data_IF_537775117312
#
_entry.id   IF_537775117312
#
_cell.length_a   1.000
_cell.length_b   1.000
_cell.length_c   1.000
_cell.angle_alpha   90.00
_cell.angle_beta   90.00
_cell.angle_gamma   90.00
#
_symmetry.space_group_name_H-M   'P 1'
#
loop_
_entity.id
_entity.type
_entity.pdbx_description
1 polymer ?
#
# COMPACT_ATOMS: atom_id res chain seq x y z
N UNK A 1 -30.55 4.65 -20.30
CA UNK A 1 -29.91 3.93 -21.46
C UNK A 1 -28.69 4.84 -21.80
N UNK A 2 -27.65 4.88 -21.55
CA UNK A 2 -27.15 5.99 -21.99
C UNK A 2 -26.31 5.25 -23.35
N UNK A 3 -27.01 6.14 -24.30
CA UNK A 3 -26.48 6.00 -25.91
C UNK A 3 -24.72 6.55 -25.92
N UNK A 4 -23.76 5.49 -25.72
CA UNK A 4 -22.93 6.09 -26.11
C UNK A 4 -22.79 6.02 -27.25
N UNK A 5 -22.36 6.90 -28.14
CA UNK A 5 -22.26 7.65 -29.45
C UNK A 5 -20.98 6.80 -30.49
N UNK A 6 -20.89 6.02 -31.07
CA UNK A 6 -19.68 5.82 -31.68
C UNK A 6 -18.50 7.54 -31.81
N UNK A 7 -17.06 6.95 -31.24
CA UNK A 7 -16.42 8.16 -31.47
C UNK A 7 -16.02 7.94 -32.77
N UNK A 8 -15.93 8.88 -33.40
CA UNK A 8 -15.27 9.31 -34.45
C UNK A 8 -13.98 9.14 -34.64
N UNK A 9 -13.07 8.80 -35.80
CA UNK A 9 -12.22 8.38 -35.48
C UNK A 9 -10.84 9.35 -35.61
N UNK A 10 -11.51 10.28 -36.13
CA UNK A 10 -11.02 12.02 -35.75
C UNK A 10 -10.53 12.32 -34.26
N UNK A 11 -11.68 11.60 -33.57
CA UNK A 11 -11.72 12.23 -31.61
C UNK A 11 -10.62 10.27 -31.28
N UNK A 12 -10.72 9.63 -31.72
CA UNK A 12 -9.58 8.53 -31.22
C UNK A 12 -8.40 8.58 -31.12
N UNK A 13 -7.97 9.31 -32.83
CA UNK A 13 -6.79 10.09 -32.59
C UNK A 13 -6.35 11.38 -31.60
N UNK A 14 -7.24 12.18 -31.73
CA UNK A 14 -6.88 13.10 -30.50
C UNK A 14 -7.31 12.29 -29.18
N UNK A 15 -7.73 11.91 -29.00
CA UNK A 15 -7.79 10.92 -27.44
C UNK A 15 -6.19 10.22 -27.22
N UNK A 16 -5.74 9.34 -28.21
CA UNK A 16 -4.26 8.74 -28.05
C UNK A 16 -3.16 9.55 -27.91
N UNK A 17 -2.83 11.08 -28.89
CA UNK A 17 -1.98 11.40 -28.61
C UNK A 17 -1.92 12.51 -27.51
N UNK A 18 -3.88 12.62 -26.57
CA UNK A 18 -3.74 13.44 -25.36
C UNK A 18 -3.05 12.48 -24.41
N UNK A 19 -3.46 10.96 -24.43
CA UNK A 19 -3.03 9.55 -24.07
C UNK A 19 -1.40 10.05 -23.60
N UNK A 20 -0.93 9.91 -25.14
CA UNK A 20 0.99 10.32 -25.22
C UNK A 20 1.20 11.50 -24.49
N UNK A 21 0.81 12.46 -24.52
CA UNK A 21 0.78 13.51 -23.93
C UNK A 21 1.13 13.64 -22.12
N UNK A 22 0.11 13.00 -21.71
CA UNK A 22 -0.06 12.97 -20.29
C UNK A 22 0.36 11.49 -19.81
N UNK A 23 0.99 10.68 -20.70
CA UNK A 23 2.18 9.31 -20.34
C UNK A 23 3.63 10.27 -19.99
N UNK A 24 3.63 10.92 -21.48
CA UNK A 24 5.32 11.81 -20.94
C UNK A 24 5.04 12.86 -20.24
N UNK A 25 4.16 13.57 -19.39
CA UNK A 25 4.09 14.42 -18.24
C UNK A 25 3.97 13.43 -16.92
N UNK A 26 3.45 12.37 -17.00
CA UNK A 26 3.72 11.93 -15.65
C UNK A 26 5.19 10.44 -15.54
N UNK A 27 5.62 10.19 -16.62
CA UNK A 27 7.09 10.05 -16.32
C UNK A 27 7.60 11.10 -15.88
N UNK A 28 8.18 12.07 -16.32
CA UNK A 28 8.59 13.59 -16.15
C UNK A 28 8.39 13.89 -14.49
N UNK A 29 6.89 13.68 -14.41
CA UNK A 29 6.53 14.04 -12.83
C UNK A 29 6.95 12.96 -11.51
N UNK A 30 7.25 11.68 -12.14
CA UNK A 30 7.86 10.45 -11.35
C UNK A 30 9.08 10.75 -11.01
N UNK A 31 9.59 11.23 -11.95
CA UNK A 31 11.26 11.57 -12.03
C UNK A 31 11.26 12.19 -11.14
N UNK A 32 10.85 13.51 -11.40
CA UNK A 32 11.21 14.47 -9.83
C UNK A 32 10.70 14.24 -8.32
N UNK A 33 9.80 13.41 -8.43
CA UNK A 33 9.14 12.70 -7.03
C UNK A 33 10.08 11.62 -6.52
N UNK A 34 10.69 10.98 -7.30
CA UNK A 34 11.84 10.38 -7.05
C UNK A 34 12.95 11.31 -6.49
N UNK A 35 13.95 12.05 -7.72
CA UNK A 35 14.95 13.17 -6.95
C UNK A 35 14.37 13.94 -5.67
N UNK A 36 13.26 14.22 -5.77
CA UNK A 36 13.01 15.09 -4.44
C UNK A 36 12.74 13.97 -3.26
N UNK A 37 12.20 12.78 -3.44
CA UNK A 37 12.32 11.93 -2.48
C UNK A 37 13.51 11.63 -1.95
N UNK A 38 14.71 11.95 -2.70
CA UNK A 38 16.13 10.96 -2.86
C UNK A 38 16.79 12.84 -2.05
N UNK A 39 16.45 13.26 -1.95
CA UNK A 39 17.04 14.48 -1.60
C UNK A 39 16.63 14.79 0.08
N UNK A 40 14.93 14.03 0.57
CA UNK A 40 14.59 14.74 1.45
C UNK A 40 15.03 14.02 2.74
N UNK A 41 15.52 12.41 1.91
CA UNK A 41 15.84 11.08 2.56
C UNK A 41 17.55 11.33 3.12
N UNK A 42 18.35 12.09 2.08
CA UNK A 42 19.67 12.16 2.50
C UNK A 42 19.56 13.86 3.49
N UNK A 43 18.58 14.62 3.20
CA UNK A 43 18.94 15.72 4.78
C UNK A 43 18.42 15.00 5.75
N UNK A 44 17.38 13.94 5.72
CA UNK A 44 16.96 13.12 7.17
C UNK A 44 18.06 12.77 8.08
N UNK A 45 18.67 11.84 7.10
CA UNK A 45 19.88 10.54 7.28
C UNK A 45 20.92 11.92 8.26
N UNK A 46 21.23 13.01 7.46
CA UNK A 46 21.90 14.03 7.88
C UNK A 46 21.50 14.38 9.39
N UNK A 47 20.37 14.98 9.70
CA UNK A 47 19.80 15.12 10.69
C UNK A 47 20.11 14.47 12.06
N UNK A 48 19.82 12.93 11.56
CA UNK A 48 20.11 11.96 12.57
C UNK A 48 21.43 11.56 12.61
N UNK A 49 22.62 11.63 12.09
CA UNK A 49 23.56 11.73 12.00
C UNK A 49 24.03 12.69 13.56
N UNK A 50 23.35 14.28 13.45
CA UNK A 50 23.87 15.14 14.16
C UNK A 50 22.95 14.88 15.42
N UNK A 51 21.43 14.65 15.29
CA UNK A 51 20.86 14.28 16.74
C UNK A 51 21.25 12.40 16.95
N UNK A 52 21.11 11.92 16.44
CA UNK A 52 21.67 10.44 17.00
C UNK A 52 19.87 9.84 17.11
N UNK A 53 19.57 8.65 17.37
CA UNK A 53 18.49 7.67 17.65
C UNK A 53 19.08 7.10 18.31
N UNK A 54 17.77 6.60 19.17
CA UNK A 54 17.61 5.82 20.42
C UNK A 54 17.55 4.13 19.81
N UNK A 55 17.45 3.15 20.71
CA UNK A 55 17.74 1.49 20.22
C UNK A 55 15.93 1.14 19.91
N UNK A 56 15.09 1.92 20.83
CA UNK A 56 13.56 1.67 20.70
C UNK A 56 13.47 3.08 21.50
N UNK A 57 12.25 4.23 20.79
CA UNK A 57 11.77 4.87 21.46
C UNK A 57 12.01 6.15 20.91
N UNK A 58 11.60 7.55 21.32
CA UNK A 58 11.74 9.32 20.44
C UNK A 58 13.10 10.26 21.13
N UNK A 59 13.81 10.78 20.71
CA UNK A 59 14.55 11.86 20.52
C UNK A 59 14.05 12.95 20.31
N UNK A 60 14.54 13.91 20.82
CA UNK A 60 13.50 15.11 20.60
C UNK A 60 14.45 16.51 21.01
N UNK A 61 14.80 17.77 19.75
CA UNK A 61 15.74 18.85 20.35
C UNK A 61 14.80 20.12 19.62
N UNK A 62 14.69 21.12 20.51
CA UNK A 62 14.86 22.34 20.18
C UNK A 62 15.45 23.61 19.69
N UNK A 63 15.53 23.64 18.78
CA UNK A 63 16.11 24.95 18.50
C UNK A 63 15.19 26.14 18.13
N UNK A 64 16.23 27.25 17.95
CA UNK A 64 15.25 28.84 17.97
C UNK A 64 14.19 28.61 16.85
N UNK A 65 14.48 28.08 15.99
CA UNK A 65 12.94 27.70 14.97
C UNK A 65 12.48 26.60 14.37
N UNK A 66 12.90 25.45 14.97
CA UNK A 66 12.45 24.21 14.65
C UNK A 66 12.42 23.10 16.57
N UNK A 67 11.59 22.32 16.56
CA UNK A 67 11.40 21.42 17.22
C UNK A 67 11.55 20.11 15.87
N UNK A 68 12.95 19.25 16.22
CA UNK A 68 13.00 17.93 15.89
C UNK A 68 12.94 17.22 16.38
N UNK A 69 12.39 15.62 15.88
CA UNK A 69 12.46 14.74 16.25
C UNK A 69 12.99 13.44 15.91
N UNK A 70 13.98 12.32 16.22
CA UNK A 70 14.18 11.36 15.93
C UNK A 70 13.23 10.41 16.25
N UNK A 71 12.98 9.04 15.88
CA UNK A 71 12.14 7.70 16.44
C UNK A 71 12.76 6.65 15.99
N UNK A 72 13.01 5.81 16.76
CA UNK A 72 13.24 4.82 16.71
C UNK A 72 12.27 3.69 16.12
N UNK A 73 11.77 2.37 16.01
CA UNK A 73 10.82 1.74 15.81
C UNK A 73 11.29 -0.18 15.68
N UNK A 74 10.75 -1.30 16.58
CA UNK A 74 11.26 -2.29 16.40
C UNK A 74 9.84 -2.15 15.16
N UNK A 75 10.14 -3.46 13.97
CA UNK A 75 9.21 -4.03 13.30
C UNK A 75 9.16 -5.58 13.65
N UNK A 76 8.38 -6.09 14.32
CA UNK A 76 7.88 -7.27 14.77
C UNK A 76 7.62 -8.15 13.96
N UNK A 77 7.96 -8.96 13.14
CA UNK A 77 7.04 -9.94 12.47
C UNK A 77 6.93 -11.15 12.85
N UNK A 78 5.29 -11.55 13.27
CA UNK A 78 5.17 -13.26 13.68
C UNK A 78 6.00 -14.23 12.85
N UNK A 79 6.53 -15.48 13.17
CA UNK A 79 7.04 -16.31 12.53
C UNK A 79 5.81 -17.49 12.42
N UNK A 80 4.88 -17.84 11.22
CA UNK A 80 3.67 -18.54 11.16
C UNK A 80 4.46 -20.17 11.37
N UNK A 81 5.32 -20.10 11.28
CA UNK A 81 5.50 -21.86 11.74
C UNK A 81 5.83 -22.17 12.86
N UNK A 82 6.04 -21.07 13.38
CA UNK A 82 6.30 -21.31 15.25
C UNK A 82 4.82 -21.13 15.81
N UNK A 83 3.94 -19.78 15.26
CA UNK A 83 2.90 -19.61 16.02
C UNK A 83 1.81 -20.74 17.12
N UNK A 84 1.50 -21.68 16.45
CA UNK A 84 1.26 -22.76 16.70
C UNK A 84 1.86 -23.78 17.69
N UNK A 85 2.63 -23.94 17.81
CA UNK A 85 3.96 -24.32 19.37
C UNK A 85 3.89 -23.21 20.20
N UNK A 86 3.68 -21.92 20.44
CA UNK A 86 3.60 -21.51 21.13
C UNK A 86 2.35 -21.13 21.49
N UNK A 87 1.16 -20.83 21.27
CA UNK A 87 -0.09 -21.13 21.59
C UNK A 87 -0.59 -22.44 22.34
N UNK A 88 0.51 -23.62 22.36
CA UNK A 88 -0.30 -24.36 23.00
C UNK A 88 1.04 -24.66 24.45
N UNK A 89 1.87 -23.61 24.50
CA UNK A 89 2.51 -23.57 25.51
C UNK A 89 2.52 -22.21 26.33
N UNK A 90 2.13 -21.43 25.73
CA UNK A 90 1.80 -20.14 26.77
C UNK A 90 -0.16 -19.91 26.99
N UNK A 91 -0.65 -21.03 26.39
CA UNK A 91 -2.11 -21.24 26.46
C UNK A 91 -2.72 -20.19 25.88
N UNK A 92 -4.11 -20.13 25.56
CA UNK A 92 -4.67 -19.88 24.80
C UNK A 92 -5.56 -18.17 25.49
N UNK A 93 -5.87 -18.09 26.15
CA UNK A 93 -5.99 -16.75 27.08
C UNK A 93 -4.61 -15.78 27.12
N UNK A 94 -3.51 -16.13 27.10
CA UNK A 94 -2.26 -14.87 27.22
C UNK A 94 -2.07 -14.70 25.44
N UNK A 95 -2.24 -15.99 24.77
CA UNK A 95 -1.81 -15.80 23.26
C UNK A 95 -2.57 -14.84 23.06
N UNK A 96 -4.11 -14.97 23.06
CA UNK A 96 -4.95 -14.10 22.70
C UNK A 96 -5.23 -12.57 23.03
N UNK A 97 -4.09 -12.32 24.09
CA UNK A 97 -3.65 -10.81 24.90
C UNK A 97 -2.89 -10.08 23.82
N UNK A 98 -2.44 -11.24 22.93
CA UNK A 98 -0.54 -10.57 22.32
C UNK A 98 -0.92 -10.42 21.17
N UNK A 99 -1.38 -11.95 20.40
CA UNK A 99 -1.66 -11.88 19.13
C UNK A 99 -2.96 -11.90 18.20
N UNK A 100 -3.60 -10.86 18.02
CA UNK A 100 -4.31 -10.40 16.90
C UNK A 100 -4.85 -11.47 15.88
N UNK A 101 -6.00 -12.13 15.46
CA UNK A 101 -6.67 -12.77 14.28
C UNK A 101 -6.77 -11.55 13.37
N UNK A 102 -6.66 -11.67 12.51
CA UNK A 102 -7.26 -11.03 11.17
C UNK A 102 -7.88 -11.90 10.35
N UNK A 103 -9.05 -11.79 9.69
CA UNK A 103 -9.12 -12.64 8.62
C UNK A 103 -9.40 -11.41 7.04
N UNK A 104 -8.33 -12.35 6.07
CA UNK A 104 -7.79 -11.39 5.05
C UNK A 104 -8.79 -12.09 3.91
N UNK A 105 -9.64 -11.76 2.99
CA UNK A 105 -10.04 -12.41 2.24
C UNK A 105 -9.19 -12.90 0.74
N UNK A 106 -8.90 -14.05 0.52
CA UNK A 106 -8.46 -14.82 -0.71
C UNK A 106 -8.97 -14.22 -1.77
N UNK A 107 -8.96 -13.02 -2.80
CA UNK A 107 -9.21 -12.80 -3.72
C UNK A 107 -9.53 -14.31 -5.20
N UNK A 108 -8.44 -14.60 -4.86
CA UNK A 108 -8.31 -15.78 -6.01
C UNK A 108 -9.16 -17.05 -5.55
N UNK A 109 -8.94 -17.40 -3.95
CA UNK A 109 -9.99 -18.57 -3.48
C UNK A 109 -11.66 -18.12 -3.78
N UNK A 110 -11.52 -16.89 -3.76
CA UNK A 110 -13.01 -15.99 -3.56
C UNK A 110 -13.75 -16.31 -4.93
N UNK A 111 -13.00 -15.89 -6.16
CA UNK A 111 -13.19 -15.98 -7.30
C UNK A 111 -13.53 -17.51 -7.81
N UNK A 112 -12.77 -18.34 -7.52
CA UNK A 112 -12.70 -19.54 -7.97
C UNK A 112 -14.30 -20.23 -7.17
N UNK A 113 -14.76 -19.81 -5.76
CA UNK A 113 -15.90 -19.92 -5.54
C UNK A 113 -16.64 -19.43 -5.79
N UNK A 114 -16.86 -18.60 -6.38
CA UNK A 114 -17.77 -18.09 -7.41
C UNK A 114 -18.04 -19.22 -8.67
N UNK A 115 -17.35 -19.63 -9.14
CA UNK A 115 -17.40 -20.21 -10.38
C UNK A 115 -17.88 -21.99 -10.30
N UNK A 116 -17.25 -22.01 -9.13
CA UNK A 116 -18.04 -23.84 -8.37
C UNK A 116 -19.23 -23.51 -7.58
N UNK A 117 -19.54 -22.24 -7.32
CA UNK A 117 -20.67 -22.73 -6.36
C UNK A 117 -21.35 -21.46 -5.89
N UNK A 118 -22.43 -20.57 -6.62
CA UNK A 118 -22.66 -19.36 -6.87
C UNK A 118 -23.70 -19.00 -5.15
N UNK A 119 -23.93 -20.41 -4.49
CA UNK A 119 -24.79 -20.49 -3.29
C UNK A 119 -23.49 -19.68 -2.12
N UNK A 120 -22.46 -20.84 -2.19
CA UNK A 120 -21.56 -20.35 -1.33
C UNK A 120 -21.35 -19.16 -1.40
N UNK A 121 -20.79 -18.99 -2.90
CA UNK A 121 -20.25 -17.02 -2.62
C UNK A 121 -20.80 -16.40 -2.18
N UNK A 122 -22.61 -16.31 -2.63
CA UNK A 122 -23.47 -15.46 -1.80
C UNK A 122 -23.24 -15.42 -0.39
N UNK A 123 -23.02 -16.60 0.37
CA UNK A 123 -22.55 -16.58 1.76
C UNK A 123 -21.67 -16.02 2.37
N UNK A 124 -20.37 -16.10 1.68
CA UNK A 124 -19.31 -15.53 2.10
C UNK A 124 -19.32 -14.37 1.86
N UNK A 125 -19.74 -13.51 0.70
CA UNK A 125 -19.42 -12.52 0.29
C UNK A 125 -20.54 -11.22 1.14
N UNK A 126 -21.32 -12.22 2.09
CA UNK A 126 -22.11 -11.25 3.03
C UNK A 126 -21.82 -10.81 4.07
N UNK A 127 -20.71 -11.51 4.14
CA UNK A 127 -19.61 -10.57 6.11
C UNK A 127 -18.58 -10.37 4.88
N UNK A 128 -18.66 -10.29 3.60
CA UNK A 128 -17.47 -9.04 3.19
C UNK A 128 -17.50 -7.97 2.77
N UNK A 129 -17.16 -6.23 3.10
CA UNK A 129 -17.62 -5.42 2.66
C UNK A 129 -16.45 -4.69 1.39
N UNK A 130 -17.19 -4.43 -0.06
CA UNK A 130 -16.28 -4.65 -1.07
C UNK A 130 -16.57 -2.97 -1.24
N UNK A 131 -15.13 -2.08 -1.15
CA UNK A 131 -15.39 -0.71 -1.90
C UNK A 131 -14.44 -0.57 -3.06
N UNK A 132 -15.07 0.21 -3.90
CA UNK A 132 -13.91 0.63 -5.34
C UNK A 132 -12.51 1.20 -4.98
N UNK A 133 -11.83 0.63 -5.37
CA UNK A 133 -10.23 1.09 -5.34
C UNK A 133 -10.11 2.11 -6.05
N UNK A 134 -9.00 3.14 -5.85
CA UNK A 134 -8.37 3.90 -6.68
C UNK A 134 -8.10 3.32 -8.23
N UNK A 135 -7.77 3.77 -8.95
CA UNK A 135 -7.66 2.93 -10.42
C UNK A 135 -6.10 3.76 -10.78
N UNK A 136 -5.60 2.54 -10.50
CA UNK A 136 -4.31 2.60 -11.00
C UNK A 136 -3.69 2.87 -12.08
N UNK A 137 -2.61 3.94 -13.01
CA UNK A 137 -2.02 4.29 -14.08
C UNK A 137 -0.58 3.77 -14.22
N UNK A 138 -0.11 2.80 -15.19
CA UNK A 138 0.81 1.88 -15.24
C UNK A 138 0.71 2.80 -16.54
N UNK A 139 2.50 3.42 -17.07
CA UNK A 139 2.89 3.68 -18.17
C UNK A 139 4.32 3.04 -17.99
N UNK A 140 3.87 2.16 -19.90
CA UNK A 140 5.04 1.38 -20.19
C UNK A 140 5.34 1.70 -21.54
N UNK A 141 6.93 2.33 -22.05
CA UNK A 141 6.95 2.41 -23.06
C UNK A 141 7.01 1.39 -23.94
N UNK A 142 6.73 1.22 -25.10
CA UNK A 142 7.01 0.72 -26.22
C UNK A 142 7.85 0.69 -26.91
N UNK A 143 8.79 -0.15 -26.94
CA UNK A 143 10.15 -0.41 -27.87
C UNK A 143 10.05 -1.39 -28.42
#
# INVERSE_FOLDING_TARGET
MNLMRPVTMDEKEATREALDYYAALLEQAKLREAEAREHRISIEERIVELMGCELEGSRSETTPRFKVRTTSKFDRKVDQTKVSHVKRLVGEETFNKIFRTKYEVDVKALRSLRDESQRKYAMVTNVITTTPSKTSVVVESVH
#
